data_IF_899974200731
#
_entry.id   IF_899974200731
#
_cell.length_a   1.000
_cell.length_b   1.000
_cell.length_c   1.000
_cell.angle_alpha   90.00
_cell.angle_beta   90.00
_cell.angle_gamma   90.00
#
_symmetry.space_group_name_H-M   'P 1'
#
loop_
_entity.id
_entity.type
_entity.pdbx_description
1 polymer ?
#
# COMPACT_ATOMS: atom_id res chain seq x y z
N UNK A 1 18.04 -17.93 -18.71
CA UNK A 1 17.28 -17.30 -19.13
C UNK A 1 17.31 -15.79 -19.08
N UNK A 2 16.21 -15.37 -18.30
CA UNK A 2 16.56 -14.23 -18.31
C UNK A 2 15.59 -13.89 -17.15
N UNK A 3 15.43 -12.26 -17.32
CA UNK A 3 14.85 -11.89 -16.35
C UNK A 3 13.47 -11.73 -16.31
N UNK A 4 13.30 -12.36 -17.49
CA UNK A 4 11.85 -12.59 -17.61
C UNK A 4 11.61 -13.64 -17.18
N UNK A 5 12.05 -14.48 -16.75
CA UNK A 5 11.44 -14.94 -15.82
C UNK A 5 11.05 -14.61 -14.65
N UNK A 6 11.02 -14.09 -14.56
CA UNK A 6 10.00 -12.86 -13.24
C UNK A 6 8.47 -12.98 -13.78
N UNK A 7 7.79 -13.61 -13.00
CA UNK A 7 6.29 -13.52 -13.60
C UNK A 7 5.28 -11.92 -13.66
N UNK A 8 4.67 -12.19 -14.28
CA UNK A 8 4.05 -10.45 -14.45
C UNK A 8 3.64 -9.91 -13.04
N UNK A 9 3.34 -11.46 -12.50
CA UNK A 9 2.23 -11.27 -11.15
C UNK A 9 2.83 -11.15 -10.16
N UNK A 10 4.16 -11.32 -9.91
CA UNK A 10 5.32 -11.53 -8.48
C UNK A 10 5.44 -10.08 -8.05
N UNK A 11 5.00 -10.35 -6.65
CA UNK A 11 5.52 -9.93 -5.76
C UNK A 11 7.15 -8.89 -5.48
N UNK A 12 7.61 -7.91 -5.80
CA UNK A 12 9.17 -7.68 -5.45
C UNK A 12 8.55 -6.01 -4.75
N UNK A 13 9.27 -5.91 -3.61
CA UNK A 13 9.40 -4.48 -3.06
C UNK A 13 9.79 -3.78 -3.71
N UNK A 14 10.88 -4.44 -4.04
CA UNK A 14 11.89 -3.19 -4.88
C UNK A 14 10.72 -2.13 -5.72
N UNK A 15 9.85 -2.64 -6.72
CA UNK A 15 9.05 -1.97 -7.33
C UNK A 15 7.94 -1.04 -6.73
N UNK A 16 8.47 -0.83 -5.20
CA UNK A 16 7.43 -0.02 -4.61
C UNK A 16 8.40 1.02 -3.71
N UNK A 17 8.97 1.72 -4.59
CA UNK A 17 10.02 2.44 -3.56
C UNK A 17 9.35 3.33 -2.69
N UNK A 18 8.30 4.03 -3.08
CA UNK A 18 6.96 5.36 -2.28
C UNK A 18 6.46 4.61 -1.28
N UNK A 19 5.83 3.65 -1.77
CA UNK A 19 5.25 2.77 -0.55
C UNK A 19 6.29 2.28 0.73
N UNK A 20 7.26 1.51 0.46
CA UNK A 20 8.51 1.23 1.08
C UNK A 20 8.75 2.52 2.03
N UNK A 21 8.84 3.68 0.91
CA UNK A 21 9.24 4.81 2.27
C UNK A 21 8.20 5.55 3.23
N UNK A 22 6.79 5.57 2.55
CA UNK A 22 5.59 5.58 3.25
C UNK A 22 5.30 5.00 4.46
N UNK A 23 4.90 3.56 3.82
CA UNK A 23 4.14 2.57 4.66
C UNK A 23 4.82 2.45 6.30
N UNK A 24 6.42 2.49 6.44
CA UNK A 24 6.88 2.09 7.37
C UNK A 24 6.38 3.38 8.68
N UNK A 25 6.16 5.05 7.87
CA UNK A 25 6.14 6.15 8.47
C UNK A 25 4.13 6.57 8.77
N UNK A 26 3.81 5.99 8.44
CA UNK A 26 2.59 6.49 8.37
C UNK A 26 1.63 4.75 8.90
N UNK A 27 1.89 3.55 8.54
CA UNK A 27 0.81 2.44 8.93
C UNK A 27 1.84 2.06 9.91
N UNK A 28 2.98 2.69 10.96
CA UNK A 28 3.77 1.71 11.81
C UNK A 28 3.03 1.46 13.45
N UNK A 29 3.64 0.84 14.34
CA UNK A 29 2.84 -0.08 14.89
C UNK A 29 1.96 0.31 15.56
N UNK A 30 2.04 2.04 16.04
CA UNK A 30 1.23 3.06 17.18
C UNK A 30 0.14 3.53 15.69
N UNK A 31 0.23 3.51 14.70
CA UNK A 31 -1.00 3.91 13.56
C UNK A 31 -2.55 3.90 14.00
N UNK A 32 -2.76 2.89 14.88
CA UNK A 32 -3.64 3.13 15.36
C UNK A 32 -4.13 4.06 16.39
N UNK A 33 -2.97 4.19 17.31
CA UNK A 33 -3.58 5.09 18.45
C UNK A 33 -3.54 6.32 17.53
N UNK A 34 -2.02 6.87 16.55
CA UNK A 34 -2.20 8.06 15.81
C UNK A 34 -2.88 8.41 15.10
N UNK A 35 -3.75 7.70 14.39
CA UNK A 35 -4.74 8.10 12.77
C UNK A 35 -6.11 7.76 13.56
N UNK A 36 -6.20 5.94 14.01
CA UNK A 36 -7.68 5.68 14.46
C UNK A 36 -7.74 4.61 13.29
N UNK A 37 -7.22 4.47 12.21
CA UNK A 37 -7.40 3.28 11.56
C UNK A 37 -6.38 3.30 10.51
N UNK A 38 -6.15 2.46 9.65
CA UNK A 38 -5.58 2.58 8.47
C UNK A 38 -5.69 3.72 7.28
N UNK A 39 -7.02 3.29 6.70
CA UNK A 39 -7.83 4.33 5.83
C UNK A 39 -7.50 6.09 6.77
N UNK A 40 -7.44 6.00 7.88
CA UNK A 40 -7.26 7.64 8.12
C UNK A 40 -5.95 7.84 8.02
N UNK A 41 -5.20 6.96 8.07
CA UNK A 41 -2.98 6.59 8.26
C UNK A 41 -3.29 7.37 6.80
N UNK A 42 -3.95 6.44 5.57
CA UNK A 42 -3.63 6.81 4.29
C UNK A 42 -4.34 8.24 4.40
N UNK A 43 -5.16 8.76 4.55
CA UNK A 43 -5.60 10.23 3.99
C UNK A 43 -4.59 11.15 4.97
N UNK A 44 -3.94 10.74 6.66
CA UNK A 44 -2.82 11.76 6.43
C UNK A 44 -1.88 11.85 6.01
N UNK A 45 -1.55 10.44 5.01
CA UNK A 45 0.07 10.63 4.27
C UNK A 45 -0.48 11.72 2.89
N UNK A 46 -1.37 11.37 2.41
CA UNK A 46 -2.16 12.20 1.52
C UNK A 46 -2.26 13.84 1.66
N UNK A 47 -2.45 13.81 2.82
CA UNK A 47 -2.73 15.19 3.10
C UNK A 47 -1.52 15.88 3.05
N UNK A 48 -0.27 15.23 4.07
CA UNK A 48 1.33 15.33 3.46
C UNK A 48 2.20 15.66 2.59
N UNK A 49 1.95 14.64 1.42
CA UNK A 49 2.08 14.85 0.70
C UNK A 49 2.05 15.36 -0.44
N UNK A 50 3.18 15.45 -1.44
CA UNK A 50 3.04 16.65 -2.57
C UNK A 50 2.50 15.90 -3.61
N UNK A 51 2.10 16.61 -4.96
CA UNK A 51 1.64 15.73 -5.99
C UNK A 51 2.25 14.61 -6.43
N UNK A 52 3.66 14.84 -6.48
CA UNK A 52 4.25 13.36 -7.22
C UNK A 52 4.34 12.86 -6.37
N UNK A 53 4.36 12.70 -5.00
CA UNK A 53 4.00 11.23 -4.39
C UNK A 53 2.89 10.84 -3.88
N UNK A 54 2.06 11.37 -4.29
CA UNK A 54 0.58 11.31 -4.63
C UNK A 54 0.55 10.44 -5.45
N UNK A 55 0.85 10.93 -6.47
CA UNK A 55 0.60 9.70 -7.86
C UNK A 55 1.64 8.83 -7.87
N UNK A 56 2.61 8.66 -7.41
CA UNK A 56 3.40 7.46 -7.23
C UNK A 56 3.01 6.63 -6.23
N UNK A 57 2.26 7.11 -4.96
CA UNK A 57 1.47 6.20 -4.27
C UNK A 57 0.87 5.74 -5.15
N UNK A 58 -0.21 6.16 -5.55
CA UNK A 58 -1.35 6.26 -6.30
C UNK A 58 -0.94 4.78 -7.26
N UNK A 59 -0.06 4.65 -7.97
CA UNK A 59 0.28 4.00 -8.93
C UNK A 59 0.86 2.91 -8.28
N UNK A 60 1.46 2.50 -7.60
CA UNK A 60 2.54 1.31 -6.49
C UNK A 60 0.83 0.68 -6.28
N UNK A 61 -0.04 1.73 -5.21
CA UNK A 61 -1.19 1.21 -4.26
C UNK A 61 -1.82 0.49 -5.46
N UNK A 62 -2.37 0.63 -6.78
CA UNK A 62 -3.15 0.59 -8.08
C UNK A 62 -2.11 -1.31 -8.26
N UNK A 63 -0.85 -0.79 -8.81
CA UNK A 63 -0.32 -1.92 -9.01
C UNK A 63 -0.11 -3.02 -7.77
N UNK A 64 0.56 -2.81 -6.87
CA UNK A 64 0.16 -3.99 -5.63
C UNK A 64 -1.34 -4.36 -5.46
N UNK A 65 -2.54 -3.64 -5.76
CA UNK A 65 -3.64 -4.17 -5.70
C UNK A 65 -3.72 -5.54 -6.92
N UNK A 66 -3.40 -4.98 -7.93
CA UNK A 66 -3.26 -5.79 -9.07
C UNK A 66 -2.69 -7.06 -8.65
N UNK A 67 -1.17 -7.25 -8.27
CA UNK A 67 -0.38 -8.26 -8.03
C UNK A 67 -0.90 -9.08 -7.22
N UNK A 68 -1.91 -8.69 -6.07
CA UNK A 68 -2.70 -9.36 -5.08
C UNK A 68 -3.87 -9.77 -5.67
N UNK A 69 -4.54 -9.16 -6.58
CA UNK A 69 -5.64 -9.80 -7.07
C UNK A 69 -5.99 -10.98 -7.22
N UNK A 70 -6.34 -11.48 -6.59
CA UNK A 70 -7.38 -12.90 -6.48
C UNK A 70 -6.22 -14.03 -5.46
N UNK A 71 -5.73 -13.58 -4.84
CA UNK A 71 -4.54 -14.00 -3.90
C UNK A 71 -5.54 -13.41 -2.33
N UNK A 72 -5.08 -14.33 -1.61
CA UNK A 72 -5.43 -14.63 0.05
C UNK A 72 -5.55 -13.53 0.18
N UNK A 73 -6.48 -12.85 1.54
CA UNK A 73 -6.07 -11.81 2.55
C UNK A 73 -4.57 -12.02 3.23
N UNK A 74 -4.33 -13.02 3.72
CA UNK A 74 -2.98 -13.50 4.09
C UNK A 74 -1.91 -13.41 3.38
N UNK A 75 -2.15 -13.31 2.29
CA UNK A 75 -1.23 -13.13 1.07
C UNK A 75 -0.78 -11.35 0.93
N UNK A 76 -1.82 -10.70 0.85
CA UNK A 76 -1.66 -8.98 0.91
C UNK A 76 -1.16 -8.77 2.89
N UNK A 77 -1.56 -9.20 3.36
CA UNK A 77 -0.43 -8.75 4.80
C UNK A 77 0.70 -9.59 4.47
N UNK A 78 1.31 -10.49 4.10
CA UNK A 78 2.16 -10.31 4.21
C UNK A 78 2.85 -9.54 2.94
N UNK A 79 2.34 -9.37 1.94
CA UNK A 79 3.18 -8.55 1.05
C UNK A 79 3.11 -6.97 1.50
N UNK A 80 2.09 -6.51 1.88
CA UNK A 80 2.40 -5.20 3.12
C UNK A 80 3.60 -5.00 4.17
N UNK A 81 3.70 -6.09 5.10
CA UNK A 81 4.35 -6.25 6.31
C UNK A 81 5.96 -6.40 5.24
N UNK A 82 6.15 -6.30 3.85
CA UNK A 82 7.57 -6.83 3.38
C UNK A 82 8.02 -5.12 2.79
N UNK A 83 6.81 -4.50 2.66
CA UNK A 83 6.83 -3.15 2.23
C UNK A 83 7.26 -2.07 3.65
N UNK A 84 7.10 -3.04 4.94
CA UNK A 84 7.77 -1.88 5.89
C UNK A 84 6.12 -1.88 6.94
N UNK A 85 5.20 -2.13 6.60
CA UNK A 85 3.55 -1.86 7.62
C UNK A 85 3.68 -2.52 8.23
N UNK A 86 3.59 -2.08 9.80
CA UNK A 86 2.85 -2.90 11.04
C UNK A 86 1.18 -3.03 10.46
N UNK A 87 0.69 -2.54 9.36
CA UNK A 87 -1.08 -2.59 9.11
C UNK A 87 -0.84 -4.06 8.51
N UNK A 88 -1.93 -5.13 9.18
CA UNK A 88 -2.44 -6.41 8.83
C UNK A 88 -3.85 -5.90 8.40
N UNK A 89 -4.53 -6.22 7.31
CA UNK A 89 -5.70 -5.51 7.20
C UNK A 89 -6.69 -7.03 7.09
N UNK A 90 -7.85 -6.61 7.80
CA UNK A 90 -8.38 -7.78 8.48
C UNK A 90 -9.54 -8.04 7.50
N UNK A 91 -9.92 -7.33 6.51
CA UNK A 91 -10.57 -7.77 5.42
C UNK A 91 -10.72 -7.20 4.25
N UNK A 92 -11.22 -7.36 3.07
CA UNK A 92 -10.90 -6.58 1.82
C UNK A 92 -11.79 -5.62 1.74
N UNK A 93 -12.95 -5.28 2.82
CA UNK A 93 -13.86 -3.92 2.79
C UNK A 93 -12.66 -2.76 3.56
N UNK A 94 -11.88 -3.22 3.93
CA UNK A 94 -10.34 -2.25 4.21
C UNK A 94 -9.57 -1.86 3.82
N UNK A 95 -9.45 -2.59 2.69
CA UNK A 95 -8.46 -2.70 1.65
C UNK A 95 -9.33 -1.55 0.65
N UNK A 96 -10.47 -1.83 0.88
CA UNK A 96 -11.49 -0.79 -0.53
C UNK A 96 -11.37 0.36 -0.02
N UNK A 97 -11.78 0.60 1.34
CA UNK A 97 -11.56 1.39 2.07
C UNK A 97 -10.41 2.68 1.34
N UNK A 98 -8.82 1.88 1.75
CA UNK A 98 -7.81 2.68 1.20
C UNK A 98 -7.70 2.93 -0.22
N UNK A 99 -8.10 1.96 -0.91
CA UNK A 99 -8.27 2.57 -2.79
C UNK A 99 -9.23 3.88 -3.18
N UNK A 100 -10.33 3.96 -2.12
CA UNK A 100 -11.08 5.00 -2.30
C UNK A 100 -10.51 6.31 -1.55
N UNK A 101 -9.40 6.00 -0.77
CA UNK A 101 -8.72 7.26 -0.37
C UNK A 101 -7.74 7.85 -1.74
N UNK A 102 -7.11 7.09 -2.02
CA UNK A 102 -6.25 7.25 -2.71
C UNK A 102 -6.99 7.24 -3.85
N UNK A 103 -8.07 6.64 -4.54
CA UNK A 103 -8.56 7.68 -5.80
C UNK A 103 -9.14 8.82 -5.58
N UNK A 104 -9.33 9.40 -4.59
CA UNK A 104 -9.93 10.46 -4.06
C UNK A 104 -8.56 11.48 -4.18
N UNK A 105 -7.67 11.29 -4.16
CA UNK A 105 -6.39 12.43 -4.17
C UNK A 105 -5.83 12.90 -5.27
N UNK A 106 -5.56 13.56 -5.22
CA UNK A 106 -5.62 14.53 -6.25
C UNK A 106 -3.68 14.93 -6.25
N UNK A 107 -3.45 14.57 -7.08
CA UNK A 107 -1.69 14.84 -7.38
C UNK A 107 -1.32 16.88 -7.83
#
# INVERSE_FOLDING_TARGET
MTADERKPNSFEPEGYPTLMEFLPAYLHEDFGVEYGSAPRAFAALVSDANGDQIRNVKEEWAELRQVFSGKSLPDMQNGLARLGAAWQPQSEQELQAVDEILSGAEA
#
